data_IF_514304884307
#
_entry.id   IF_514304884307
#
_cell.length_a   1.000
_cell.length_b   1.000
_cell.length_c   1.000
_cell.angle_alpha   90.00
_cell.angle_beta   90.00
_cell.angle_gamma   90.00
#
_symmetry.space_group_name_H-M   'P 1'
#
loop_
_entity.id
_entity.type
_entity.pdbx_description
1 polymer ?
#
# COMPACT_ATOMS: atom_id res chain seq x y z
N UNK A 1 -7.66 -26.75 2.57
CA UNK A 1 -7.72 -25.02 2.53
C UNK A 1 -7.04 -24.45 3.70
N UNK A 2 -6.70 -25.04 4.30
CA UNK A 2 -5.48 -24.54 6.00
C UNK A 2 -4.76 -24.83 5.57
N UNK A 3 -3.84 -24.97 4.75
CA UNK A 3 -2.41 -24.84 4.45
C UNK A 3 -2.11 -23.06 4.62
N UNK A 4 -0.69 -22.85 5.47
CA UNK A 4 -0.86 -21.51 5.59
C UNK A 4 0.53 -20.72 4.39
N UNK A 5 0.47 -19.39 4.39
CA UNK A 5 1.61 -18.90 3.13
C UNK A 5 2.95 -19.05 3.90
N UNK A 6 3.92 -19.36 2.66
CA UNK A 6 5.25 -19.27 3.17
C UNK A 6 6.27 -17.97 2.39
N UNK A 7 7.07 -17.88 2.90
CA UNK A 7 7.94 -16.76 2.51
C UNK A 7 8.02 -16.77 1.09
N UNK A 8 8.02 -15.75 0.57
CA UNK A 8 8.29 -15.69 -1.07
C UNK A 8 9.52 -15.98 -1.89
N UNK A 9 10.75 -15.78 -0.23
CA UNK A 9 12.25 -16.11 -0.91
C UNK A 9 12.94 -16.59 0.16
N UNK A 10 12.09 -17.94 0.30
CA UNK A 10 12.97 -18.11 1.60
C UNK A 10 14.81 -18.63 1.70
N UNK A 11 15.25 -18.41 0.54
CA UNK A 11 16.36 -18.83 0.00
C UNK A 11 17.17 -17.53 -0.34
N UNK A 12 16.48 -16.85 0.09
CA UNK A 12 17.41 -14.95 -0.40
C UNK A 12 18.22 -14.41 0.35
N UNK A 13 18.84 -15.09 1.50
CA UNK A 13 19.99 -14.89 2.77
C UNK A 13 19.19 -13.16 3.90
N UNK A 14 17.85 -13.06 3.51
CA UNK A 14 17.81 -11.82 4.18
C UNK A 14 16.98 -12.63 5.41
N UNK A 15 16.67 -13.82 5.32
CA UNK A 15 15.63 -14.36 6.45
C UNK A 15 14.11 -13.87 6.79
N UNK A 16 13.71 -13.23 5.60
CA UNK A 16 11.88 -12.77 5.30
C UNK A 16 11.25 -13.70 5.56
N UNK A 17 10.48 -13.49 6.53
CA UNK A 17 9.28 -14.35 7.55
C UNK A 17 8.39 -14.53 6.47
N UNK A 18 7.23 -15.05 6.21
CA UNK A 18 6.10 -15.42 6.26
C UNK A 18 4.87 -14.00 7.10
N UNK A 19 4.69 -13.07 6.64
CA UNK A 19 3.73 -12.02 6.97
C UNK A 19 2.73 -12.28 7.55
N UNK A 20 1.92 -13.10 7.35
CA UNK A 20 0.52 -13.63 7.18
C UNK A 20 0.32 -15.08 7.74
N UNK A 21 -0.23 -15.75 8.41
CA UNK A 21 -0.95 -16.85 9.17
C UNK A 21 -2.37 -17.25 8.55
N UNK A 22 -2.61 -16.51 8.14
CA UNK A 22 -4.34 -16.73 7.39
C UNK A 22 -4.33 -17.63 6.04
N UNK A 23 -5.12 -18.89 6.33
CA UNK A 23 -5.65 -19.98 5.84
C UNK A 23 -6.51 -19.60 4.93
N UNK A 24 -6.85 -20.30 3.49
CA UNK A 24 -7.99 -19.80 2.54
C UNK A 24 -8.99 -20.72 3.04
N UNK A 25 -9.19 -21.40 4.23
CA UNK A 25 -10.42 -21.95 4.71
C UNK A 25 -11.37 -20.79 6.02
N UNK A 26 -12.11 -20.12 5.39
CA UNK A 26 -12.47 -18.98 5.99
C UNK A 26 -12.57 -18.63 7.56
N UNK A 27 -11.70 -17.93 8.40
CA UNK A 27 -11.85 -17.87 9.91
C UNK A 27 -13.63 -17.76 10.38
N UNK A 28 -13.35 -17.35 11.81
CA UNK A 28 -14.48 -17.17 12.34
C UNK A 28 -14.40 -15.66 13.51
N UNK A 29 -13.07 -15.01 13.02
CA UNK A 29 -12.76 -14.19 14.29
C UNK A 29 -12.22 -12.91 12.84
N UNK A 30 -13.01 -12.10 13.17
CA UNK A 30 -13.58 -10.36 12.33
C UNK A 30 -12.31 -10.02 11.41
N UNK A 31 -10.78 -10.18 12.37
CA UNK A 31 -9.44 -9.76 11.74
C UNK A 31 -9.19 -10.50 11.02
N UNK A 32 -9.36 -11.57 11.01
CA UNK A 32 -8.48 -13.00 9.74
C UNK A 32 -9.78 -12.98 9.17
N UNK A 33 -11.25 -12.49 9.31
CA UNK A 33 -12.12 -12.55 7.87
C UNK A 33 -11.66 -11.58 7.10
N UNK A 34 -11.75 -10.24 7.67
CA UNK A 34 -10.73 -8.71 6.88
C UNK A 34 -9.91 -8.96 6.22
N UNK A 35 -8.85 -9.98 6.78
CA UNK A 35 -7.17 -10.26 5.92
C UNK A 35 -7.57 -11.43 4.75
N UNK A 36 -8.29 -12.41 5.18
CA UNK A 36 -8.92 -13.48 4.07
C UNK A 36 -9.68 -12.83 3.31
N UNK A 37 -10.62 -11.53 2.78
CA UNK A 37 -10.86 -10.69 1.99
C UNK A 37 -10.37 -10.07 1.15
N UNK A 38 -9.73 -9.10 2.29
CA UNK A 38 -8.50 -7.99 1.39
C UNK A 38 -7.73 -9.20 0.57
N UNK A 39 -6.91 -9.76 1.12
CA UNK A 39 -6.27 -10.17 0.02
C UNK A 39 -6.51 -11.21 -0.87
N UNK A 40 -7.80 -12.17 -0.76
CA UNK A 40 -8.61 -12.94 -2.03
C UNK A 40 -9.00 -11.30 -3.34
N UNK A 41 -9.46 -10.30 -2.77
CA UNK A 41 -10.31 -9.59 -3.02
C UNK A 41 -8.94 -8.95 -4.20
N UNK A 42 -7.36 -8.70 -3.20
CA UNK A 42 -6.75 -8.03 -3.87
C UNK A 42 -6.29 -9.18 -5.52
N UNK A 43 -5.82 -10.46 -5.31
CA UNK A 43 -5.65 -11.20 -6.16
C UNK A 43 -6.72 -10.82 -7.37
N UNK A 44 -7.68 -11.12 -6.80
CA UNK A 44 -9.02 -10.92 -8.02
C UNK A 44 -8.99 -9.90 -8.75
N UNK A 45 -8.12 -8.77 -8.50
CA UNK A 45 -8.55 -7.43 -8.74
C UNK A 45 -7.09 -7.00 -10.08
N UNK A 46 -6.16 -8.28 -10.30
CA UNK A 46 -5.47 -8.70 -11.32
C UNK A 46 -6.06 -8.61 -12.73
N UNK A 47 -5.91 -7.79 -13.38
CA UNK A 47 -4.93 -6.99 -14.09
C UNK A 47 -5.09 -5.54 -13.82
N UNK A 48 -6.02 -5.20 -13.01
CA UNK A 48 -6.56 -3.64 -12.60
C UNK A 48 -5.85 -3.21 -11.37
N UNK A 49 -4.43 -2.89 -11.78
CA UNK A 49 -3.42 -2.52 -10.71
C UNK A 49 -4.24 -1.26 -9.73
N UNK A 50 -4.68 -0.58 -10.55
CA UNK A 50 -5.17 1.01 -9.99
C UNK A 50 -6.22 1.02 -8.61
N UNK A 51 -6.93 0.03 -8.43
CA UNK A 51 -8.02 -0.31 -7.76
C UNK A 51 -7.45 -1.45 -7.11
N UNK A 52 -6.65 -2.34 -7.26
CA UNK A 52 -6.07 -3.42 -6.27
C UNK A 52 -4.89 -2.59 -5.35
N UNK A 53 -4.39 -1.29 -5.71
CA UNK A 53 -3.08 -0.49 -5.01
C UNK A 53 -4.44 0.69 -4.24
N UNK A 54 -5.33 0.85 -4.85
CA UNK A 54 -6.48 1.79 -3.63
C UNK A 54 -6.95 0.80 -2.69
N UNK A 55 -7.10 -0.15 -3.00
CA UNK A 55 -7.53 -1.24 -1.58
C UNK A 55 -6.56 -1.76 -0.64
N UNK A 56 -5.40 -2.17 -1.27
CA UNK A 56 -4.58 -2.25 -0.73
C UNK A 56 -4.43 -1.22 0.67
N UNK A 57 -4.04 0.17 0.08
CA UNK A 57 -3.84 1.26 0.92
C UNK A 57 -4.82 1.78 2.10
N UNK A 58 -6.23 1.00 1.16
CA UNK A 58 -7.78 1.15 1.94
C UNK A 58 -7.40 0.79 3.46
N UNK A 59 -7.51 -0.41 3.33
CA UNK A 59 -7.55 -1.88 3.97
C UNK A 59 -6.07 -2.47 4.77
N UNK A 60 -5.45 -1.95 4.29
CA UNK A 60 -4.25 -2.71 4.80
C UNK A 60 -3.76 -4.31 4.62
N UNK A 61 -4.47 -4.35 3.43
CA UNK A 61 -4.73 -5.83 2.81
C UNK A 61 -3.92 -6.21 1.38
N UNK A 62 -3.48 -7.30 1.08
CA UNK A 62 -2.81 -8.06 1.83
C UNK A 62 -1.78 -7.49 2.86
N UNK A 63 -1.03 -7.94 3.78
CA UNK A 63 0.54 -7.38 4.51
C UNK A 63 1.39 -7.39 3.61
N UNK A 64 1.98 -6.52 3.13
CA UNK A 64 3.27 -6.23 2.40
C UNK A 64 4.59 -6.32 2.95
N UNK A 65 5.74 -6.67 2.48
CA UNK A 65 7.13 -6.45 2.84
C UNK A 65 7.30 -4.84 3.03
N UNK A 66 7.89 -4.86 3.83
CA UNK A 66 8.41 -3.38 4.20
C UNK A 66 9.51 -3.65 2.94
N UNK A 67 9.62 -2.07 2.41
CA UNK A 67 11.02 -1.44 1.43
C UNK A 67 12.47 -1.63 2.27
N UNK A 68 12.71 -2.60 2.27
CA UNK A 68 14.50 -3.00 2.73
C UNK A 68 15.68 -1.48 2.16
N UNK A 69 15.55 -0.93 1.50
CA UNK A 69 15.84 0.36 0.84
C UNK A 69 14.85 1.18 -0.06
N UNK A 70 15.62 2.74 0.08
CA UNK A 70 14.77 3.58 -0.64
C UNK A 70 15.47 4.46 -0.79
N UNK A 71 15.98 4.99 -2.32
CA UNK A 71 16.89 6.40 -2.84
C UNK A 71 15.73 7.07 -2.72
N UNK A 72 14.36 7.40 -2.30
CA UNK A 72 13.71 8.55 -2.37
C UNK A 72 13.62 9.05 -0.72
N UNK A 73 14.12 10.13 -0.67
CA UNK A 73 14.43 10.91 0.70
C UNK A 73 12.47 11.01 0.93
N UNK A 74 11.68 11.10 0.63
CA UNK A 74 10.51 11.58 1.14
C UNK A 74 9.92 10.34 1.61
N UNK A 75 10.12 8.63 1.37
CA UNK A 75 9.76 7.45 1.39
C UNK A 75 10.75 6.90 2.03
N UNK A 76 10.93 6.85 3.31
CA UNK A 76 11.95 6.02 4.16
C UNK A 76 11.63 4.43 4.16
N UNK A 77 12.83 4.07 4.34
CA UNK A 77 12.49 2.36 4.51
C UNK A 77 11.49 1.91 5.46
N UNK A 78 11.13 0.73 5.27
CA UNK A 78 9.54 0.20 5.77
C UNK A 78 8.03 1.19 5.77
N UNK A 79 8.02 2.31 4.78
CA UNK A 79 6.87 2.05 3.71
C UNK A 79 6.25 2.38 2.22
N UNK A 80 5.27 2.00 2.10
CA UNK A 80 5.28 2.05 0.79
C UNK A 80 4.69 3.50 0.00
N UNK A 81 4.58 3.65 -0.97
CA UNK A 81 4.14 5.11 -1.59
C UNK A 81 2.43 4.80 -1.38
N UNK A 82 2.30 6.17 -1.44
CA UNK A 82 0.97 6.38 -0.65
C UNK A 82 -0.16 7.29 -1.25
N UNK A 83 0.71 8.38 -2.66
CA UNK A 83 -0.22 8.87 -3.47
C UNK A 83 0.96 9.35 -4.93
N UNK A 84 0.60 9.10 -5.85
CA UNK A 84 1.40 9.84 -7.14
C UNK A 84 1.26 11.34 -6.98
N UNK A 85 2.69 12.38 -7.13
CA UNK A 85 2.69 13.75 -7.09
C UNK A 85 2.13 14.29 -7.98
N UNK A 86 1.43 15.64 -7.68
CA UNK A 86 1.54 16.23 -9.06
C UNK A 86 2.49 16.58 -10.23
N UNK A 87 2.09 16.03 -11.22
CA UNK A 87 3.10 16.13 -12.36
C UNK A 87 3.83 17.57 -12.45
N UNK A 88 5.18 17.39 -12.95
CA UNK A 88 5.97 18.75 -13.18
C UNK A 88 5.22 20.16 -14.14
N UNK A 89 4.42 19.13 -14.98
CA UNK A 89 3.71 20.26 -16.05
C UNK A 89 2.66 20.42 -15.49
N UNK A 90 1.98 20.41 -14.29
CA UNK A 90 0.87 20.92 -13.72
C UNK A 90 1.58 22.19 -13.28
N UNK A 91 2.52 22.53 -12.65
CA UNK A 91 3.07 23.20 -11.77
C UNK A 91 3.41 24.80 -12.60
N UNK A 92 3.76 24.44 -13.97
CA UNK A 92 4.03 25.50 -15.28
C UNK A 92 2.66 25.76 -15.90
N UNK A 93 1.38 24.80 -15.76
CA UNK A 93 0.60 25.39 -16.68
C UNK A 93 -0.70 25.52 -15.50
N UNK A 94 -1.03 25.29 -14.30
CA UNK A 94 -1.97 25.37 -13.12
C UNK A 94 -1.19 25.57 -12.00
N UNK A 95 -0.04 25.96 -11.72
CA UNK A 95 0.22 26.99 -10.34
C UNK A 95 -0.66 26.93 -9.33
N UNK A 96 -1.92 27.83 -9.29
CA UNK A 96 -2.89 27.84 -8.71
C UNK A 96 -3.57 27.19 -8.10
N UNK A 97 -4.01 26.10 -8.99
CA UNK A 97 -4.75 24.53 -8.79
C UNK A 97 -3.84 23.86 -8.05
N UNK A 98 -2.63 23.54 -8.19
CA UNK A 98 -1.51 22.81 -7.82
C UNK A 98 -1.29 23.62 -6.36
N UNK A 99 -1.15 24.49 -6.33
CA UNK A 99 -0.99 25.46 -4.82
C UNK A 99 -2.35 25.16 -3.37
N UNK A 100 -3.69 24.95 -3.78
CA UNK A 100 -4.63 24.90 -3.78
C UNK A 100 -4.86 23.51 -3.07
N UNK A 101 -4.26 22.77 -4.54
CA UNK A 101 -4.30 20.81 -3.44
C UNK A 101 -2.87 20.69 -2.32
N UNK A 102 -2.16 21.37 -3.00
CA UNK A 102 -0.72 21.32 -1.67
C UNK A 102 -1.92 21.88 -0.56
N UNK A 103 -2.58 23.01 -0.33
CA UNK A 103 -2.83 23.64 0.74
C UNK A 103 -3.43 22.14 1.64
N UNK A 104 -4.74 21.22 0.68
CA UNK A 104 -5.95 20.56 1.21
C UNK A 104 -4.79 19.17 1.59
N UNK A 105 -3.47 19.00 1.21
CA UNK A 105 -2.81 17.61 1.55
C UNK A 105 -2.51 17.68 3.28
N UNK A 106 -2.20 19.09 3.42
CA UNK A 106 -1.57 19.58 4.82
C UNK A 106 -0.40 19.50 4.77
N UNK A 107 -0.35 19.20 6.13
CA UNK A 107 1.45 19.26 6.75
C UNK A 107 2.63 18.41 5.81
N UNK A 108 1.81 16.98 5.13
CA UNK A 108 2.63 16.38 4.16
C UNK A 108 2.97 17.10 3.11
N UNK A 109 2.14 18.02 2.01
CA UNK A 109 2.69 18.27 0.82
C UNK A 109 2.66 17.39 -0.19
N UNK A 110 3.12 18.21 -1.28
CA UNK A 110 3.15 17.15 -2.86
C UNK A 110 4.03 16.25 -2.44
N UNK A 111 4.37 15.30 -1.59
CA UNK A 111 5.17 14.51 -1.45
C UNK A 111 4.63 12.62 -1.48
N UNK A 112 5.14 12.00 -1.92
CA UNK A 112 4.79 10.73 -2.15
C UNK A 112 4.35 9.51 -0.94
N UNK A 113 4.84 10.05 0.25
CA UNK A 113 4.20 9.50 1.82
C UNK A 113 3.37 10.31 2.17
N UNK A 114 2.61 11.66 1.78
CA UNK A 114 1.85 12.06 2.11
C UNK A 114 0.42 11.20 1.96
N UNK A 115 -0.73 10.58 3.39
CA UNK A 115 -1.87 10.10 2.97
C UNK A 115 -3.13 11.16 2.60
N UNK A 116 -3.50 10.78 1.56
CA UNK A 116 -5.03 10.95 0.79
C UNK A 116 -6.21 10.46 1.67
N UNK A 117 -6.77 11.59 2.40
CA UNK A 117 -7.47 11.84 2.48
C UNK A 117 -8.86 10.47 3.20
N UNK A 118 -9.12 9.37 2.50
CA UNK A 118 -9.48 8.10 2.62
C UNK A 118 -8.56 6.81 3.08
N UNK A 119 -7.09 6.59 2.68
CA UNK A 119 -6.11 6.17 3.71
C UNK A 119 -6.31 6.60 4.98
N UNK A 120 -6.40 5.18 5.85
CA UNK A 120 -6.64 5.23 6.98
C UNK A 120 -5.80 4.16 7.49
N UNK A 121 -5.47 3.10 7.53
CA UNK A 121 -4.05 2.11 7.78
C UNK A 121 -2.89 2.75 7.30
#
# INVERSE_FOLDING_TARGET
GTTLPIAPAPESGWGTPPLTNIPVKFGSDEETQREQIGTQKWIALYPGDMEAWAEMRRTGYPKMYPLIHSDNPDMPADKMIRRIVYPDRAYQTNPNGVAQGIQMLGSGGDKVSTKLWWYVK
#
